data_IF_291688615727
#
_entry.id   IF_291688615727
#
_cell.length_a   1.000
_cell.length_b   1.000
_cell.length_c   1.000
_cell.angle_alpha   90.00
_cell.angle_beta   90.00
_cell.angle_gamma   90.00
#
_symmetry.space_group_name_H-M   'P 1'
#
loop_
_entity.id
_entity.type
_entity.pdbx_description
1 polymer ?
#
# COMPACT_ATOMS: atom_id res chain seq x y z
N UNK A 1 -6.89 22.60 16.65
CA UNK A 1 -6.73 21.44 15.39
C UNK A 1 -6.85 20.42 16.12
N UNK A 2 -7.19 19.34 15.65
CA UNK A 2 -7.71 18.32 15.83
C UNK A 2 -6.21 16.82 16.37
N UNK A 3 -5.75 16.52 17.28
CA UNK A 3 -4.94 15.63 17.35
C UNK A 3 -4.76 14.48 16.69
N UNK A 4 -3.79 13.88 16.09
CA UNK A 4 -3.45 12.54 15.67
C UNK A 4 -2.78 11.76 16.90
N UNK A 5 -3.24 10.88 17.03
CA UNK A 5 -2.46 9.44 17.61
C UNK A 5 -1.92 8.22 17.05
N UNK A 6 -0.68 8.53 17.06
CA UNK A 6 0.04 7.36 16.64
C UNK A 6 0.48 6.21 17.61
N UNK A 7 -0.05 5.07 17.66
CA UNK A 7 0.45 3.66 18.28
C UNK A 7 1.48 3.61 18.70
N UNK A 8 2.34 3.40 19.90
CA UNK A 8 3.67 3.18 20.14
C UNK A 8 4.08 1.63 19.65
N UNK A 9 3.69 0.97 18.80
CA UNK A 9 3.16 -0.49 18.43
C UNK A 9 4.43 -1.35 19.25
N UNK A 10 4.10 -2.45 19.91
CA UNK A 10 4.93 -3.30 20.35
C UNK A 10 4.93 -4.91 20.17
N UNK A 11 5.83 -5.98 19.91
CA UNK A 11 5.68 -7.07 19.51
C UNK A 11 5.91 -7.78 20.56
N UNK A 12 5.86 -9.37 19.72
CA UNK A 12 6.29 -10.07 21.51
C UNK A 12 4.69 -10.18 22.30
N UNK A 13 4.78 -11.82 23.00
CA UNK A 13 4.10 -11.98 24.18
C UNK A 13 3.77 -11.50 25.26
N UNK A 14 5.16 -10.68 25.90
CA UNK A 14 4.80 -9.87 27.33
C UNK A 14 3.78 -8.85 27.22
N UNK A 15 2.90 -8.67 26.97
CA UNK A 15 2.21 -7.48 27.03
C UNK A 15 1.48 -7.52 28.49
N UNK A 16 1.49 -5.62 28.93
CA UNK A 16 1.19 -5.03 29.85
C UNK A 16 -0.54 -5.51 29.73
N UNK A 17 -1.08 -4.92 31.23
CA UNK A 17 -2.97 -5.85 31.17
C UNK A 17 -3.48 -4.69 30.24
N UNK A 18 -3.16 -3.38 30.63
CA UNK A 18 -4.08 -1.99 29.85
C UNK A 18 -3.61 -1.73 28.31
N UNK A 19 -2.66 -2.92 27.83
CA UNK A 19 -2.26 -2.88 26.35
C UNK A 19 -3.63 -3.15 25.75
N UNK A 20 -3.47 -2.11 24.65
CA UNK A 20 -5.29 -2.74 22.94
C UNK A 20 -4.17 -3.66 22.35
N UNK A 21 -4.83 -4.31 21.63
CA UNK A 21 -4.45 -4.81 20.25
C UNK A 21 -4.53 -3.42 19.24
N UNK A 22 -3.61 -3.89 18.18
CA UNK A 22 -3.20 -3.01 17.08
C UNK A 22 -4.14 -3.79 15.76
N UNK A 23 -5.23 -3.18 15.44
CA UNK A 23 -5.93 -3.56 14.52
C UNK A 23 -6.42 -5.29 14.45
N UNK A 24 -6.69 -5.82 15.31
CA UNK A 24 -6.89 -6.79 15.66
C UNK A 24 -6.08 -7.90 15.63
N UNK A 25 -4.63 -7.61 15.13
CA UNK A 25 -4.06 -8.18 15.11
C UNK A 25 -2.76 -8.23 16.40
N UNK A 26 -1.98 -9.86 16.15
CA UNK A 26 -1.46 -9.71 17.73
C UNK A 26 -0.02 -8.53 18.09
N UNK A 27 0.05 -7.43 17.18
CA UNK A 27 0.68 -6.46 17.86
C UNK A 27 -0.04 -5.42 18.63
N UNK A 28 0.51 -4.66 19.84
CA UNK A 28 0.02 -3.82 20.79
C UNK A 28 0.52 -3.05 21.40
N UNK A 29 -0.03 -1.84 21.74
CA UNK A 29 0.52 -0.44 22.15
C UNK A 29 -0.59 -0.41 23.67
N UNK A 30 0.24 0.69 24.35
CA UNK A 30 -0.41 1.07 25.79
C UNK A 30 -0.03 2.17 25.80
N UNK A 31 1.02 2.98 24.72
CA UNK A 31 1.11 4.44 24.67
C UNK A 31 1.33 4.94 23.19
N UNK A 32 0.45 6.13 22.86
CA UNK A 32 0.18 6.86 22.00
C UNK A 32 1.30 7.88 21.69
N UNK A 33 1.67 8.50 20.61
CA UNK A 33 2.34 9.45 20.68
C UNK A 33 0.91 10.55 19.90
N UNK A 34 0.81 11.92 20.88
CA UNK A 34 -0.04 13.10 20.47
C UNK A 34 0.20 13.81 19.38
N UNK A 35 0.20 13.85 18.37
CA UNK A 35 0.67 14.86 17.04
C UNK A 35 -0.39 16.08 17.03
N UNK A 36 -0.07 17.17 16.95
CA UNK A 36 -0.89 18.06 17.03
C UNK A 36 0.49 19.28 16.14
N UNK A 37 -0.37 19.71 15.35
CA UNK A 37 0.41 21.22 14.00
C UNK A 37 0.79 21.99 15.18
N UNK A 38 1.93 22.26 15.31
CA UNK A 38 2.53 23.51 15.70
C UNK A 38 2.99 22.92 17.36
N UNK A 39 2.45 21.60 17.88
CA UNK A 39 2.98 21.52 19.01
C UNK A 39 4.20 19.99 19.41
N UNK A 40 5.16 20.35 20.34
CA UNK A 40 5.65 19.31 20.56
C UNK A 40 5.11 17.99 20.93
N UNK A 41 5.57 16.87 19.74
CA UNK A 41 5.27 15.37 19.97
C UNK A 41 5.26 14.94 21.40
N UNK A 42 3.93 14.47 22.02
CA UNK A 42 3.83 14.53 23.34
C UNK A 42 3.68 12.45 23.71
N UNK A 43 3.93 12.23 24.26
CA UNK A 43 3.63 10.54 24.84
C UNK A 43 2.45 10.44 25.78
N UNK A 44 1.38 9.86 25.31
CA UNK A 44 0.12 9.75 26.32
C UNK A 44 -0.33 8.01 26.56
N UNK A 45 -0.88 7.54 27.58
CA UNK A 45 -1.39 6.48 28.06
C UNK A 45 -2.28 6.57 26.91
N UNK A 46 -3.06 4.84 26.73
CA UNK A 46 -4.21 4.53 26.00
C UNK A 46 -5.57 5.17 26.65
N UNK A 47 -5.53 5.35 28.34
CA UNK A 47 -6.80 5.78 28.78
C UNK A 47 -6.95 7.19 28.81
N UNK A 48 -5.84 8.22 27.49
CA UNK A 48 -6.14 9.51 27.74
C UNK A 48 -6.48 9.58 26.13
N UNK A 49 -6.64 8.47 25.14
CA UNK A 49 -6.71 8.63 24.04
C UNK A 49 -8.41 8.57 23.50
N UNK A 50 -8.84 9.44 22.68
CA UNK A 50 -10.76 9.51 22.44
C UNK A 50 -10.76 7.99 21.83
N UNK A 51 -12.07 7.74 22.66
CA UNK A 51 -12.11 6.23 22.16
C UNK A 51 -12.74 6.08 20.70
N UNK A 52 -13.42 6.80 20.03
CA UNK A 52 -13.50 6.66 18.41
C UNK A 52 -11.77 6.22 17.77
N UNK A 53 -10.79 6.98 17.86
CA UNK A 53 -9.63 6.69 17.89
C UNK A 53 -9.12 5.18 18.16
N UNK A 54 -9.38 5.38 19.42
CA UNK A 54 -9.42 4.01 19.94
C UNK A 54 -9.75 2.65 18.74
N UNK A 55 -11.22 3.13 18.95
CA UNK A 55 -11.99 1.80 18.13
C UNK A 55 -11.28 1.68 16.87
N UNK A 56 -10.95 3.12 16.07
CA UNK A 56 -10.35 2.64 14.74
C UNK A 56 -8.97 2.06 14.68
N UNK A 57 -7.97 2.45 15.84
CA UNK A 57 -6.89 1.83 15.97
C UNK A 57 -6.88 -0.33 16.06
N UNK A 58 -8.27 0.07 17.15
CA UNK A 58 -8.11 -1.46 17.77
C UNK A 58 -8.66 -2.56 16.87
N UNK A 59 -9.76 -2.41 16.03
CA UNK A 59 -10.95 -3.06 14.99
C UNK A 59 -9.35 -4.23 14.04
N UNK A 60 -10.34 -5.09 14.45
CA UNK A 60 -10.02 -6.22 12.75
C UNK A 60 -10.14 -5.49 11.84
N UNK A 61 -8.82 -5.91 10.97
CA UNK A 61 -9.26 -5.40 9.48
C UNK A 61 -9.72 -6.42 8.61
N UNK A 62 -11.17 -5.96 7.93
CA UNK A 62 -11.97 -7.48 7.20
C UNK A 62 -10.81 -7.33 6.10
N UNK A 63 -11.67 -8.39 5.41
CA UNK A 63 -10.85 -9.27 4.45
C UNK A 63 -10.80 -8.09 3.09
N UNK A 64 -9.65 -8.10 2.38
CA UNK A 64 -9.74 -7.37 0.97
C UNK A 64 -9.33 -7.85 0.06
N UNK A 65 -10.26 -8.18 -0.92
CA UNK A 65 -9.97 -9.08 -2.07
C UNK A 65 -9.79 -10.68 -2.11
N UNK A 66 -10.82 -11.04 -0.88
CA UNK A 66 -10.93 -12.44 0.09
C UNK A 66 -9.95 -13.01 0.45
N UNK A 67 -8.76 -12.13 1.19
CA UNK A 67 -7.91 -12.17 2.05
C UNK A 67 -8.21 -11.63 2.75
N UNK A 68 -8.09 -12.70 4.13
CA UNK A 68 -8.03 -11.98 5.65
C UNK A 68 -6.84 -10.93 5.85
N UNK A 69 -6.87 -9.86 6.79
CA UNK A 69 -5.54 -8.87 7.14
C UNK A 69 -5.32 -9.19 8.25
N UNK A 70 -5.66 -10.29 9.00
CA UNK A 70 -4.83 -10.37 10.22
C UNK A 70 -3.56 -10.86 10.34
N UNK A 71 -2.50 -10.68 9.45
CA UNK A 71 -1.26 -10.88 8.90
C UNK A 71 -1.16 -9.95 7.45
N UNK A 72 0.59 -9.76 7.61
CA UNK A 72 0.88 -9.17 6.40
C UNK A 72 0.87 -10.19 5.24
N UNK A 73 -0.11 -9.56 3.85
CA UNK A 73 -0.04 -9.93 2.60
C UNK A 73 0.79 -9.43 1.48
N UNK A 74 1.49 -10.05 0.86
CA UNK A 74 2.42 -10.03 -0.48
C UNK A 74 1.86 -9.39 -1.54
N UNK A 75 1.51 -8.30 -1.86
CA UNK A 75 1.25 -8.27 -2.96
C UNK A 75 2.30 -8.05 -4.48
N UNK A 76 2.55 -9.07 -5.48
CA UNK A 76 3.67 -8.58 -5.76
C UNK A 76 3.34 -7.91 -7.35
N UNK A 77 4.49 -6.80 -7.83
CA UNK A 77 4.28 -6.30 -8.91
C UNK A 77 4.56 -6.92 -9.95
N UNK A 78 3.33 -6.53 -11.30
CA UNK A 78 3.81 -7.28 -12.42
C UNK A 78 3.43 -6.03 -13.11
N UNK A 79 4.45 -5.54 -13.75
CA UNK A 79 4.60 -4.04 -15.48
C UNK A 79 4.15 -4.92 -15.97
N UNK A 80 3.57 -4.54 -17.20
CA UNK A 80 3.00 -5.20 -18.26
C UNK A 80 3.20 -3.65 -19.77
N UNK A 81 4.34 -3.32 -19.09
CA UNK A 81 4.68 -2.34 -20.16
C UNK A 81 5.48 -2.70 -20.87
N UNK A 82 5.84 -2.16 -22.68
CA UNK A 82 6.32 -2.65 -23.86
C UNK A 82 8.12 -2.37 -23.53
N UNK A 83 8.45 -2.38 -22.34
CA UNK A 83 9.86 -2.80 -22.38
C UNK A 83 10.51 -3.68 -22.69
N UNK A 84 9.59 -5.01 -23.59
CA UNK A 84 9.79 -5.76 -24.21
C UNK A 84 9.15 -6.12 -25.28
N UNK A 85 8.26 -5.53 -25.39
CA UNK A 85 7.36 -5.26 -26.80
C UNK A 85 8.08 -5.69 -28.61
N UNK A 86 9.48 -5.27 -28.59
CA UNK A 86 10.18 -5.33 -29.74
C UNK A 86 10.02 -6.27 -30.22
N UNK A 87 9.73 -7.46 -30.47
CA UNK A 87 10.10 -8.47 -31.30
C UNK A 87 8.86 -9.27 -31.36
N UNK A 88 7.95 -9.29 -30.47
CA UNK A 88 7.28 -10.28 -30.61
C UNK A 88 5.21 -9.88 -30.74
N UNK A 89 4.89 -9.05 -31.05
CA UNK A 89 3.21 -8.72 -31.04
C UNK A 89 2.63 -8.72 -29.69
N UNK A 90 1.22 -8.41 -29.24
CA UNK A 90 0.64 -8.02 -27.92
C UNK A 90 0.61 -9.38 -27.24
N UNK A 91 0.19 -10.45 -28.22
CA UNK A 91 -0.29 -11.83 -27.79
C UNK A 91 1.14 -12.14 -26.83
N UNK A 92 2.60 -12.46 -27.50
CA UNK A 92 3.77 -12.48 -26.97
C UNK A 92 3.72 -11.81 -25.74
N UNK A 93 3.91 -10.92 -25.60
CA UNK A 93 4.30 -10.23 -24.21
C UNK A 93 2.97 -10.40 -23.37
N UNK A 94 1.62 -10.52 -23.50
CA UNK A 94 1.12 -11.09 -22.28
C UNK A 94 0.92 -12.70 -21.75
N UNK A 95 1.68 -13.31 -22.59
CA UNK A 95 2.03 -14.64 -22.41
C UNK A 95 2.79 -14.73 -21.55
N UNK A 96 4.46 -13.91 -21.70
CA UNK A 96 5.34 -13.67 -20.53
C UNK A 96 5.08 -12.88 -18.89
N UNK A 97 3.88 -12.00 -19.57
CA UNK A 97 3.31 -11.87 -18.49
C UNK A 97 3.14 -12.46 -17.42
N UNK A 98 1.74 -13.96 -18.28
CA UNK A 98 1.13 -14.74 -17.40
C UNK A 98 2.12 -15.41 -17.14
N UNK A 99 3.18 -15.73 -17.74
CA UNK A 99 4.03 -17.04 -17.12
C UNK A 99 5.04 -15.80 -15.86
N UNK A 100 4.94 -14.31 -16.04
CA UNK A 100 5.81 -14.09 -14.77
C UNK A 100 5.23 -14.16 -13.46
N UNK A 101 3.56 -13.70 -13.72
CA UNK A 101 2.20 -13.90 -12.78
C UNK A 101 2.06 -15.12 -12.31
N UNK A 102 2.01 -16.38 -12.61
CA UNK A 102 2.55 -17.68 -12.49
C UNK A 102 3.68 -18.08 -11.43
N UNK A 103 5.02 -17.44 -11.57
CA UNK A 103 6.03 -17.64 -11.12
C UNK A 103 5.95 -17.12 -10.14
N UNK A 104 5.17 -15.43 -9.67
CA UNK A 104 5.30 -14.95 -8.51
C UNK A 104 4.48 -15.53 -7.78
N UNK A 105 2.90 -15.94 -8.11
CA UNK A 105 1.92 -16.64 -7.27
C UNK A 105 2.81 -18.46 -6.34
N UNK A 106 3.74 -18.97 -7.26
CA UNK A 106 4.58 -19.96 -7.12
C UNK A 106 5.64 -19.49 -5.78
N UNK A 107 6.58 -18.12 -5.89
CA UNK A 107 6.97 -17.82 -4.99
C UNK A 107 6.48 -17.25 -4.27
N UNK A 108 5.03 -17.69 -3.84
CA UNK A 108 4.04 -16.96 -2.86
C UNK A 108 3.82 -15.58 -2.59
N UNK A 109 3.32 -14.93 -3.68
CA UNK A 109 2.58 -13.50 -3.80
C UNK A 109 0.88 -13.82 -3.18
N UNK A 110 0.62 -13.32 -2.36
CA UNK A 110 -1.35 -13.34 -2.54
C UNK A 110 -2.03 -12.64 -3.01
N UNK A 111 -1.67 -11.45 -3.09
CA UNK A 111 -2.06 -10.62 -4.90
C UNK A 111 -1.06 -10.09 -5.46
N UNK A 112 -1.58 -10.26 -6.74
CA UNK A 112 -0.81 -9.58 -8.07
C UNK A 112 -1.69 -8.25 -8.05
N UNK A 113 -0.77 -7.40 -8.53
CA UNK A 113 -1.10 -6.09 -9.00
C UNK A 113 -0.49 -5.49 -10.07
N UNK A 114 -1.57 -5.97 -10.80
CA UNK A 114 -1.41 -5.30 -12.40
C UNK A 114 -0.76 -4.24 -13.10
N UNK A 115 0.12 -3.74 -13.90
CA UNK A 115 0.32 -2.21 -14.15
C UNK A 115 0.40 -2.14 -15.71
N UNK A 116 -0.70 -1.19 -16.16
CA UNK A 116 -0.38 -1.14 -17.36
C UNK A 116 0.54 0.08 -17.95
N UNK A 117 0.90 0.95 -17.10
CA UNK A 117 1.25 2.50 -17.22
C UNK A 117 2.38 2.31 -15.84
N UNK A 118 3.43 3.26 -16.41
CA UNK A 118 4.52 3.16 -15.63
C UNK A 118 4.56 4.28 -14.95
N UNK A 119 4.65 4.63 -13.44
CA UNK A 119 4.07 5.32 -12.20
C UNK A 119 5.69 6.17 -11.95
N UNK A 120 6.43 5.71 -12.72
CA UNK A 120 7.84 6.05 -12.36
C UNK A 120 8.09 7.78 -12.61
N UNK A 121 8.73 8.82 -12.21
CA UNK A 121 9.28 9.64 -12.23
C UNK A 121 9.49 10.25 -13.97
N UNK A 122 8.75 10.84 -14.61
CA UNK A 122 9.17 11.31 -15.73
C UNK A 122 8.53 10.39 -16.48
N UNK A 123 7.89 9.14 -16.33
CA UNK A 123 7.37 8.56 -17.65
C UNK A 123 6.14 8.82 -17.83
N UNK A 124 5.59 8.83 -19.95
CA UNK A 124 4.87 9.30 -20.75
C UNK A 124 3.28 8.50 -19.64
N UNK A 125 2.25 9.23 -19.68
CA UNK A 125 0.75 8.61 -20.08
C UNK A 125 0.52 7.82 -20.93
N UNK A 126 0.29 6.67 -21.02
CA UNK A 126 -0.78 5.60 -21.62
C UNK A 126 -1.76 5.67 -22.08
N UNK A 127 -2.25 6.09 -23.38
CA UNK A 127 -3.91 5.52 -24.04
C UNK A 127 -4.77 4.81 -23.12
N UNK A 128 -5.86 5.32 -22.67
CA UNK A 128 -6.98 4.83 -21.96
C UNK A 128 -6.91 3.00 -22.79
N UNK A 129 -7.35 3.19 -24.29
CA UNK A 129 -7.38 1.93 -25.19
C UNK A 129 -5.88 1.28 -25.03
N UNK A 130 -5.06 1.13 -25.33
CA UNK A 130 -3.63 0.44 -24.84
C UNK A 130 -3.56 0.45 -23.66
N UNK A 131 -3.74 1.10 -22.44
CA UNK A 131 -3.55 0.47 -21.18
C UNK A 131 -4.44 -0.49 -20.73
N UNK A 132 -5.88 -0.65 -21.38
CA UNK A 132 -6.80 -1.41 -21.15
C UNK A 132 -5.96 -3.32 -22.09
N UNK A 133 -6.11 -3.00 -23.46
CA UNK A 133 -4.82 -3.58 -24.34
C UNK A 133 -3.93 -4.66 -23.68
N UNK A 134 -3.40 -4.01 -22.62
CA UNK A 134 -1.47 -4.34 -22.09
C UNK A 134 -2.63 -4.74 -20.60
N UNK A 135 -3.42 -4.76 -19.90
CA UNK A 135 -3.82 -5.20 -18.68
C UNK A 135 -4.87 -6.19 -19.14
N UNK A 136 -5.67 -5.76 -19.76
CA UNK A 136 -6.91 -6.71 -19.59
C UNK A 136 -6.78 -8.47 -19.93
N UNK A 137 -6.16 -8.70 -20.64
CA UNK A 137 -5.73 -9.90 -21.57
C UNK A 137 -4.79 -11.12 -20.16
N UNK A 138 -3.92 -10.44 -18.91
CA UNK A 138 -3.35 -11.09 -18.31
C UNK A 138 -4.40 -11.03 -17.35
N UNK A 139 -5.33 -9.93 -16.53
CA UNK A 139 -6.51 -10.44 -15.68
C UNK A 139 -7.13 -11.08 -16.57
N UNK A 140 -7.71 -11.60 -17.21
CA UNK A 140 -8.83 -12.50 -17.88
C UNK A 140 -7.85 -14.20 -17.64
N UNK A 141 -6.83 -14.07 -17.93
CA UNK A 141 -6.48 -15.36 -17.91
C UNK A 141 -5.68 -15.94 -16.44
N UNK A 142 -5.42 -14.80 -15.29
CA UNK A 142 -5.50 -15.19 -14.28
C UNK A 142 -6.56 -15.22 -13.40
N UNK A 143 -7.54 -15.11 -13.94
CA UNK A 143 -9.33 -14.81 -13.30
C UNK A 143 -9.00 -16.15 -11.63
N UNK A 144 -9.59 -15.75 -10.99
CA UNK A 144 -9.86 -16.77 -9.49
C UNK A 144 -8.90 -15.97 -8.47
N UNK A 145 -7.51 -15.86 -8.95
CA UNK A 145 -6.60 -15.04 -8.20
C UNK A 145 -6.96 -13.90 -7.77
N UNK A 146 -6.04 -13.45 -6.57
CA UNK A 146 -6.51 -12.21 -6.11
C UNK A 146 -5.48 -11.02 -6.77
N UNK A 147 -6.25 -10.09 -8.28
CA UNK A 147 -5.87 -9.70 -8.55
C UNK A 147 -5.98 -7.72 -8.03
N UNK A 148 -5.17 -6.79 -8.14
CA UNK A 148 -5.14 -5.91 -7.78
C UNK A 148 -4.52 -5.11 -9.77
N UNK A 149 -5.30 -4.20 -9.66
CA UNK A 149 -4.87 -2.85 -11.16
C UNK A 149 -4.31 -2.07 -10.67
N UNK A 150 -3.64 -1.31 -11.13
CA UNK A 150 -2.46 -0.46 -11.04
C UNK A 150 -3.03 0.57 -11.92
N UNK A 151 -3.85 1.29 -12.19
CA UNK A 151 -3.93 2.58 -12.68
C UNK A 151 -5.14 3.45 -11.97
N UNK A 152 -4.85 4.71 -12.97
CA UNK A 152 -5.77 6.10 -12.34
C UNK A 152 -6.96 6.45 -13.47
N UNK A 153 -6.93 5.83 -14.31
CA UNK A 153 -8.08 5.68 -15.13
C UNK A 153 -9.74 4.84 -15.06
N UNK A 154 -10.51 5.61 -14.50
CA UNK A 154 -11.43 4.79 -14.44
C UNK A 154 -12.32 4.05 -15.32
N UNK A 155 -12.14 4.04 -16.59
CA UNK A 155 -12.19 3.36 -17.96
C UNK A 155 -11.34 1.90 -17.67
N UNK A 156 -10.03 2.19 -17.70
CA UNK A 156 -9.35 0.85 -17.43
C UNK A 156 -9.64 -0.02 -16.15
N UNK A 157 -9.90 0.71 -14.91
CA UNK A 157 -10.24 0.03 -13.88
C UNK A 157 -11.93 -0.82 -13.91
N UNK A 158 -12.96 -0.03 -14.98
CA UNK A 158 -13.79 -0.91 -15.50
C UNK A 158 -13.56 -2.25 -15.89
N UNK A 159 -12.60 -1.92 -17.02
CA UNK A 159 -12.71 -2.83 -17.82
C UNK A 159 -11.98 -4.02 -17.71
N UNK A 160 -10.98 -3.49 -16.21
CA UNK A 160 -9.83 -4.68 -15.40
C UNK A 160 -11.25 -5.11 -14.44
N UNK A 161 -11.86 -4.94 -14.04
CA UNK A 161 -12.73 -5.44 -12.98
C UNK A 161 -13.97 -6.65 -14.27
N UNK A 162 -14.79 -6.18 -15.31
CA UNK A 162 -15.05 -7.26 -15.87
C UNK A 162 -14.14 -8.30 -16.40
N UNK A 163 -12.87 -8.46 -16.51
CA UNK A 163 -11.82 -9.49 -16.42
C UNK A 163 -11.77 -10.12 -15.73
N UNK A 164 -12.06 -9.91 -14.04
CA UNK A 164 -11.81 -10.80 -13.07
C UNK A 164 -10.55 -10.36 -11.96
N UNK A 165 -10.66 -8.59 -11.90
CA UNK A 165 -9.80 -7.65 -10.96
C UNK A 165 -11.09 -7.96 -9.74
N UNK A 166 -10.07 -7.78 -8.41
CA UNK A 166 -10.60 -7.92 -7.41
C UNK A 166 -10.14 -6.60 -6.44
N UNK A 167 -9.80 -5.78 -6.86
CA UNK A 167 -8.93 -4.56 -5.96
C UNK A 167 -8.36 -3.59 -7.00
N UNK A 168 -8.87 -2.09 -7.23
CA UNK A 168 -8.26 -1.19 -7.55
C UNK A 168 -7.35 -0.45 -6.69
N UNK A 169 -5.97 -0.37 -7.17
CA UNK A 169 -5.35 0.64 -6.65
C UNK A 169 -4.54 2.06 -7.80
N UNK A 170 -5.24 2.86 -7.02
CA UNK A 170 -4.92 4.34 -7.89
C UNK A 170 -4.12 5.31 -6.97
N UNK A 171 -3.09 5.25 -7.82
CA UNK A 171 -1.77 6.06 -7.08
C UNK A 171 -1.80 7.36 -7.27
N UNK A 172 -2.90 8.00 -7.77
CA UNK A 172 -3.56 9.11 -7.85
C UNK A 172 -4.20 9.43 -6.39
N UNK A 173 -4.61 8.19 -5.86
CA UNK A 173 -6.19 9.08 -4.82
C UNK A 173 -7.13 9.40 -5.30
N UNK A 174 -7.27 8.91 -6.44
CA UNK A 174 -8.83 9.33 -7.01
C UNK A 174 -9.44 10.87 -7.79
N UNK A 175 -7.44 11.46 -7.48
CA UNK A 175 -7.81 12.94 -8.10
C UNK A 175 -7.75 13.00 -9.35
N UNK A 176 -7.01 11.46 -10.17
CA UNK A 176 -6.91 11.70 -11.75
C UNK A 176 -7.89 11.93 -12.44
N UNK A 177 -8.98 10.77 -12.57
CA UNK A 177 -10.21 10.45 -13.16
C UNK A 177 -11.74 11.21 -12.06
N UNK A 178 -12.18 11.82 -12.43
CA UNK A 178 -13.47 12.69 -11.67
C UNK A 178 -14.16 11.21 -11.63
N UNK A 179 -14.21 10.29 -12.79
CA UNK A 179 -15.05 9.21 -12.51
C UNK A 179 -14.66 7.65 -11.47
N UNK A 180 -13.52 7.78 -11.34
CA UNK A 180 -12.95 6.44 -10.39
C UNK A 180 -13.35 6.40 -9.14
N UNK A 181 -13.97 7.39 -8.52
CA UNK A 181 -14.91 7.26 -7.17
C UNK A 181 -16.47 6.66 -7.31
N UNK A 182 -16.62 6.77 -8.24
CA UNK A 182 -18.56 6.70 -8.55
C UNK A 182 -18.48 5.40 -8.93
N UNK A 183 -17.27 4.95 -9.83
CA UNK A 183 -16.78 3.32 -10.16
C UNK A 183 -16.46 2.86 -8.95
N UNK A 184 -15.63 2.93 -7.97
CA UNK A 184 -15.31 2.53 -6.79
C UNK A 184 -16.84 2.08 -6.15
N UNK A 185 -17.50 3.12 -5.38
CA UNK A 185 -18.49 2.79 -5.15
C UNK A 185 -19.79 1.96 -5.63
N UNK A 186 -19.82 1.75 -7.07
CA UNK A 186 -20.73 1.25 -7.83
C UNK A 186 -20.37 -0.23 -8.07
N UNK A 187 -19.20 -0.29 -8.21
CA UNK A 187 -18.50 -1.62 -8.62
C UNK A 187 -18.08 -2.78 -7.09
N UNK A 188 -18.16 -1.91 -5.88
CA UNK A 188 -17.91 -2.20 -4.75
C UNK A 188 -16.71 -3.13 -4.92
N UNK A 189 -15.85 -2.87 -5.63
CA UNK A 189 -14.64 -3.85 -5.25
C UNK A 189 -13.98 -2.45 -4.02
N UNK A 190 -12.83 -3.80 -3.35
CA UNK A 190 -11.89 -2.90 -2.54
C UNK A 190 -11.25 -1.89 -3.68
N UNK A 191 -10.72 -0.70 -2.64
CA UNK A 191 -9.73 -0.39 -3.63
C UNK A 191 -8.56 0.17 -2.94
N UNK A 192 -7.42 0.66 -3.06
CA UNK A 192 -6.16 1.10 -2.47
C UNK A 192 -6.50 2.93 -3.07
N UNK A 193 -6.52 3.69 -1.84
CA UNK A 193 -5.88 5.09 -2.26
C UNK A 193 -4.59 5.67 -1.75
N UNK A 194 -3.67 6.06 -2.85
CA UNK A 194 -2.24 6.11 -2.41
C UNK A 194 -2.42 7.99 -2.34
N UNK A 195 -1.79 8.42 -1.35
CA UNK A 195 -1.07 9.91 -1.55
C UNK A 195 0.13 9.83 -2.52
N UNK A 196 -0.32 11.04 -3.42
CA UNK A 196 0.72 11.48 -4.39
C UNK A 196 0.26 12.96 -4.35
N UNK A 197 0.99 13.67 -4.49
CA UNK A 197 1.53 15.34 -5.28
C UNK A 197 1.63 15.49 -6.86
N UNK A 198 1.04 16.22 -7.63
CA UNK A 198 0.97 15.92 -8.94
C UNK A 198 0.93 15.24 -9.69
N UNK A 199 1.88 14.93 -10.88
CA UNK A 199 1.90 14.07 -12.25
C UNK A 199 3.14 13.11 -11.44
N UNK A 200 3.30 11.73 -12.22
CA UNK A 200 4.47 11.18 -12.19
C UNK A 200 5.69 12.00 -12.89
N UNK A 201 5.64 13.03 -13.63
CA UNK A 201 5.86 13.66 -14.60
C UNK A 201 6.59 15.04 -13.56
N UNK A 202 5.90 15.52 -12.96
CA UNK A 202 5.88 16.68 -12.44
C UNK A 202 6.33 16.52 -10.46
N UNK A 203 5.85 15.49 -9.91
CA UNK A 203 5.86 15.42 -8.39
C UNK A 203 6.84 15.69 -7.99
N UNK A 204 8.34 15.27 -8.58
CA UNK A 204 9.83 15.54 -7.93
C UNK A 204 9.36 17.18 -7.57
N UNK A 205 8.63 17.95 -7.98
CA UNK A 205 8.69 19.56 -7.27
C UNK A 205 7.89 20.18 -6.32
N UNK A 206 6.80 18.76 -6.03
CA UNK A 206 5.77 19.00 -5.15
C UNK A 206 5.85 18.51 -4.02
N UNK A 207 6.99 19.13 -3.32
CA UNK A 207 7.49 18.07 -1.95
C UNK A 207 7.75 18.97 -0.69
N UNK A 208 7.12 20.22 -0.81
CA UNK A 208 6.36 21.23 0.14
C UNK A 208 5.39 20.59 0.96
N UNK A 209 5.93 20.21 2.25
CA UNK A 209 4.71 19.54 3.58
C UNK A 209 5.45 20.48 4.66
N UNK A 210 4.12 20.96 5.37
CA UNK A 210 4.47 22.01 6.28
C UNK A 210 4.59 20.49 7.43
N UNK A 211 4.65 19.68 7.20
CA UNK A 211 4.84 18.77 8.39
C UNK A 211 3.91 17.24 7.44
N UNK A 212 4.80 16.75 6.62
CA UNK A 212 4.50 15.38 5.62
C UNK A 212 3.81 13.94 6.15
N UNK A 213 4.20 13.79 7.82
CA UNK A 213 2.90 12.79 8.47
C UNK A 213 1.65 13.28 8.50
N UNK A 214 1.28 14.27 9.07
CA UNK A 214 0.18 14.76 9.10
C UNK A 214 -0.19 15.63 7.85
N UNK A 215 0.25 15.97 7.10
CA UNK A 215 -0.35 16.46 5.81
C UNK A 215 -0.98 15.17 5.30
N UNK A 216 -0.16 14.21 4.65
CA UNK A 216 -0.29 12.92 4.36
C UNK A 216 -1.82 12.27 4.86
N UNK A 217 -1.84 11.97 6.03
CA UNK A 217 -2.92 11.86 6.83
C UNK A 217 -4.58 12.63 6.40
N UNK A 218 -3.88 13.69 6.67
CA UNK A 218 -5.19 14.58 6.28
C UNK A 218 -5.65 14.33 5.11
N UNK A 219 -4.86 14.12 4.16
CA UNK A 219 -5.41 14.11 2.60
C UNK A 219 -6.19 12.52 2.29
N UNK A 220 -5.23 11.52 3.31
CA UNK A 220 -5.68 10.19 2.72
C UNK A 220 -7.31 9.93 3.76
N UNK A 221 -7.21 10.95 4.70
CA UNK A 221 -8.59 10.84 5.95
C UNK A 221 -9.68 11.69 4.78
N UNK A 222 -9.45 12.93 4.19
CA UNK A 222 -10.03 13.00 3.00
C UNK A 222 -10.42 12.03 2.02
N UNK A 223 -10.18 11.50 1.23
CA UNK A 223 -10.09 10.48 0.11
C UNK A 223 -11.30 8.93 0.94
N UNK A 224 -10.62 8.97 1.79
CA UNK A 224 -11.75 7.66 2.41
C UNK A 224 -12.73 8.31 3.24
N UNK A 225 -13.32 9.72 3.45
CA UNK A 225 -14.57 9.88 3.43
C UNK A 225 -15.62 10.68 2.51
N UNK A 226 -14.36 10.83 1.07
CA UNK A 226 -15.18 10.77 -0.06
C UNK A 226 -16.08 9.68 -0.19
N UNK A 227 -15.02 8.30 -0.03
CA UNK A 227 -15.22 7.15 -1.19
C UNK A 227 -16.70 6.35 0.23
N UNK A 228 -17.15 7.18 1.64
CA UNK A 228 -17.29 6.82 2.38
C UNK A 228 -18.96 7.65 2.05
N UNK A 229 -19.02 8.97 1.80
CA UNK A 229 -19.97 9.39 1.08
C UNK A 229 -20.83 8.92 -0.07
N UNK A 230 -19.20 8.22 -1.20
CA UNK A 230 -19.96 8.14 -1.97
C UNK A 230 -20.89 6.49 -1.82
N UNK A 231 -20.56 6.28 -0.81
CA UNK A 231 -21.12 4.66 -0.35
C UNK A 231 -20.44 3.54 -0.20
N UNK A 232 -19.01 3.61 -0.28
CA UNK A 232 -18.03 2.65 -0.80
C UNK A 232 -17.75 2.74 1.16
N UNK A 233 -18.15 1.40 1.88
CA UNK A 233 -17.79 1.04 3.12
C UNK A 233 -16.17 1.19 3.69
N UNK A 234 -15.55 1.45 4.72
CA UNK A 234 -14.07 1.81 5.24
C UNK A 234 -13.57 0.41 4.86
N UNK A 235 -14.45 -0.53 5.21
CA UNK A 235 -13.78 -1.74 5.33
C UNK A 235 -13.12 -2.30 4.04
N UNK A 236 -13.18 -1.65 2.61
CA UNK A 236 -13.16 -1.52 1.21
C UNK A 236 -12.24 -0.66 0.89
N UNK A 237 -11.98 0.37 2.20
CA UNK A 237 -10.54 0.86 1.19
C UNK A 237 -9.20 0.63 2.23
N UNK A 238 -8.31 0.59 1.19
CA UNK A 238 -6.78 0.47 1.70
C UNK A 238 -6.16 1.95 1.67
N UNK A 239 -5.35 2.32 2.63
CA UNK A 239 -4.62 3.49 1.93
C UNK A 239 -3.22 2.90 1.75
N UNK A 240 -2.56 4.01 1.30
CA UNK A 240 -0.93 4.05 1.05
C UNK A 240 -0.34 5.49 1.46
N UNK A 241 0.58 5.44 2.27
CA UNK A 241 1.46 7.05 2.05
C UNK A 241 1.79 7.24 1.44
N UNK A 242 2.57 6.45 -0.22
CA UNK A 242 3.16 6.97 -1.12
C UNK A 242 4.63 7.25 -0.94
N UNK A 243 5.18 6.01 -0.32
CA UNK A 243 6.80 6.22 -0.34
C UNK A 243 7.14 6.38 -1.73
N UNK A 244 8.24 7.00 -2.34
CA UNK A 244 8.99 7.54 -3.07
C UNK A 244 8.04 8.30 -4.02
N UNK A 245 6.65 8.96 -3.82
CA UNK A 245 5.91 9.73 -4.69
C UNK A 245 5.87 11.32 -3.99
N UNK A 246 6.39 12.25 -4.78
CA UNK A 246 6.62 13.22 -4.29
C UNK A 246 7.07 13.89 -2.99
N UNK A 247 8.03 13.21 -2.78
CA UNK A 247 8.90 13.45 -1.51
C UNK A 247 10.39 13.26 -1.07
N UNK A 248 10.90 14.18 -0.29
CA UNK A 248 12.43 14.15 0.19
C UNK A 248 12.79 12.88 0.22
N UNK A 249 14.10 12.70 0.60
CA UNK A 249 14.26 11.41 1.68
C UNK A 249 13.78 11.64 3.25
N UNK A 250 14.02 12.58 3.68
CA UNK A 250 14.09 12.98 4.80
C UNK A 250 12.39 12.91 5.17
N UNK A 251 11.66 13.18 4.06
CA UNK A 251 10.12 12.86 4.13
C UNK A 251 9.89 11.56 3.80
N UNK A 252 10.34 10.62 3.60
CA UNK A 252 9.90 9.22 3.13
C UNK A 252 10.15 8.36 4.69
N UNK A 253 11.44 8.83 4.95
CA UNK A 253 11.75 8.33 6.25
C UNK A 253 11.36 8.95 7.61
N UNK A 254 10.20 9.85 7.77
CA UNK A 254 9.23 10.10 8.34
C UNK A 254 8.03 9.67 8.40
N UNK A 255 7.84 9.06 7.47
CA UNK A 255 6.27 8.59 7.05
C UNK A 255 6.43 7.16 7.22
N UNK A 256 7.66 6.18 6.92
CA UNK A 256 8.36 4.97 7.44
C UNK A 256 8.49 4.85 8.93
N UNK A 257 8.68 6.03 9.81
CA UNK A 257 9.12 6.10 11.14
C UNK A 257 7.21 6.31 11.68
N UNK A 258 6.76 7.30 11.29
CA UNK A 258 5.41 7.56 11.77
C UNK A 258 4.03 6.24 11.21
N UNK A 259 4.39 5.31 10.36
CA UNK A 259 3.23 4.22 9.62
C UNK A 259 2.37 3.99 10.26
N UNK A 260 2.40 3.90 11.51
CA UNK A 260 1.66 3.24 12.94
C UNK A 260 0.44 4.10 12.51
N UNK A 261 0.65 5.79 12.40
CA UNK A 261 -0.70 6.95 12.46
C UNK A 261 -1.93 6.24 11.56
N UNK A 262 -1.62 5.76 10.61
CA UNK A 262 -2.52 6.08 9.49
C UNK A 262 -3.72 4.96 9.80
N UNK A 263 -3.17 4.01 10.68
CA UNK A 263 -4.35 3.08 11.82
C UNK A 263 -5.35 3.82 12.11
N UNK A 264 -5.30 5.23 12.65
CA UNK A 264 -6.06 5.80 12.76
C UNK A 264 -7.37 6.02 11.99
N UNK A 265 -7.00 6.34 10.26
CA UNK A 265 -7.95 5.98 9.24
C UNK A 265 -8.79 4.97 9.48
N UNK A 266 -8.88 3.72 10.59
CA UNK A 266 -9.81 2.61 10.40
C UNK A 266 -9.33 1.82 9.39
N UNK A 267 -8.84 1.94 8.12
CA UNK A 267 -8.58 1.73 6.92
C UNK A 267 -7.49 0.18 7.17
N UNK A 268 -6.82 -0.58 6.24
CA UNK A 268 -6.00 -1.20 6.21
C UNK A 268 -4.95 -0.89 5.53
N UNK A 269 -3.55 -0.72 5.55
CA UNK A 269 -2.55 -0.08 4.92
C UNK A 269 -1.80 -1.29 3.94
N UNK A 270 -1.59 -0.60 3.02
CA UNK A 270 -0.61 -0.83 2.21
C UNK A 270 0.72 -0.35 1.99
N UNK A 271 1.82 -0.51 1.83
CA UNK A 271 3.06 -0.36 2.18
C UNK A 271 4.10 -0.30 0.68
N UNK A 272 4.54 0.25 -0.55
CA UNK A 272 5.22 0.10 -1.43
C UNK A 272 6.68 0.83 -1.59
N UNK A 273 7.53 -0.06 -0.78
CA UNK A 273 9.54 0.44 -0.68
C UNK A 273 10.00 -0.39 -1.47
N UNK A 274 10.06 -1.54 -2.25
CA UNK A 274 10.54 -2.00 -3.12
C UNK A 274 10.89 -1.63 -3.80
N UNK A 275 12.45 -1.63 -3.95
CA UNK A 275 13.72 -1.19 -4.84
C UNK A 275 13.81 0.61 -4.82
N UNK A 276 13.28 1.23 -4.38
CA UNK A 276 12.84 2.87 -4.16
C UNK A 276 14.20 3.45 -3.94
N UNK A 277 14.24 4.74 -4.54
CA UNK A 277 15.63 5.49 -4.86
C UNK A 277 16.27 5.74 -3.27
N UNK A 278 15.18 5.78 -2.32
CA UNK A 278 16.05 6.31 -0.79
C UNK A 278 16.39 4.96 -0.78
N UNK A 279 16.70 3.45 -0.73
CA UNK A 279 17.26 2.68 -0.01
C UNK A 279 18.80 2.77 -1.05
N UNK A 280 19.03 2.85 -2.45
CA UNK A 280 20.21 3.21 -3.03
C UNK A 280 20.84 4.35 -2.63
N UNK A 281 20.09 5.66 -1.82
CA UNK A 281 21.02 6.85 -1.53
C UNK A 281 21.49 6.56 0.03
N UNK A 282 20.60 5.86 0.89
CA UNK A 282 21.37 5.17 2.32
C UNK A 282 22.65 4.39 2.04
N UNK A 283 21.93 3.15 1.41
CA UNK A 283 22.97 2.33 1.25
C UNK A 283 24.05 2.08 0.85
N UNK A 284 24.31 3.07 -0.49
CA UNK A 284 25.10 2.99 -1.36
C UNK A 284 25.41 2.19 -2.35
N UNK A 285 23.73 1.35 -2.63
CA UNK A 285 23.19 0.62 -3.77
C UNK A 285 22.57 1.35 -5.02
N UNK A 286 24.00 1.76 -6.04
CA UNK A 286 23.79 2.53 -7.13
C UNK A 286 22.52 1.42 -7.87
N UNK A 287 22.20 -0.06 -7.91
CA UNK A 287 21.61 -0.69 -8.81
C UNK A 287 19.79 -1.25 -8.43
N UNK A 288 19.04 -0.75 -9.06
CA UNK A 288 17.84 -0.95 -8.52
C UNK A 288 17.49 -2.24 -8.28
N UNK A 289 17.77 -3.31 -9.02
CA UNK A 289 17.87 -4.85 -8.84
C UNK A 289 18.48 -4.99 -7.93
N UNK A 290 19.77 -4.97 -6.91
CA UNK A 290 19.93 -5.17 -6.00
C UNK A 290 19.99 -4.86 -4.66
N UNK A 291 18.46 -3.67 -4.82
CA UNK A 291 18.02 -2.90 -3.50
C UNK A 291 17.53 -3.96 -2.66
N UNK A 292 17.29 -5.21 -3.16
CA UNK A 292 16.13 -6.10 -2.33
C UNK A 292 16.68 -6.19 -0.90
N UNK A 293 17.86 -6.78 -0.14
CA UNK A 293 18.10 -6.54 0.90
C UNK A 293 17.54 -4.94 1.91
N UNK A 294 17.60 -3.74 1.36
CA UNK A 294 17.30 -3.06 1.43
C UNK A 294 15.43 -2.76 1.45
N UNK A 295 14.85 -3.43 0.36
CA UNK A 295 13.68 -3.42 0.22
C UNK A 295 13.05 -4.44 1.53
N UNK A 296 13.69 -5.71 1.73
CA UNK A 296 13.08 -6.17 2.81
C UNK A 296 13.44 -5.09 4.50
N UNK A 297 14.30 -4.92 4.84
CA UNK A 297 14.76 -4.94 6.03
C UNK A 297 13.85 -2.99 5.95
N UNK A 298 13.44 -2.62 5.08
CA UNK A 298 12.24 -1.21 4.91
C UNK A 298 10.58 -1.60 5.05
N UNK A 299 10.47 -3.22 4.51
CA UNK A 299 9.45 -3.45 4.59
C UNK A 299 8.87 -4.40 5.74
N UNK A 300 9.99 -4.88 6.54
CA UNK A 300 9.88 -5.56 8.20
C UNK A 300 9.70 -4.57 9.23
N UNK A 301 10.06 -3.40 8.58
CA UNK A 301 10.35 -2.15 9.84
C UNK A 301 8.31 -1.71 9.71
N UNK A 302 8.10 -1.59 8.36
CA UNK A 302 6.55 -1.60 7.93
C UNK A 302 5.39 -2.67 8.90
N UNK A 303 5.70 -3.52 8.76
CA UNK A 303 5.08 -5.00 9.15
C UNK A 303 5.18 -4.41 10.67
N UNK A 304 6.21 -4.92 11.38
CA UNK A 304 6.38 -4.51 13.10
C UNK A 304 5.39 -3.30 13.07
N UNK A 305 4.98 -2.46 12.13
CA UNK A 305 4.43 -1.11 12.71
C UNK A 305 2.71 -1.38 12.14
N UNK A 306 2.62 -2.60 11.99
CA UNK A 306 0.92 -3.50 11.54
C UNK A 306 0.91 -2.97 10.24
N UNK A 307 1.48 -2.86 9.33
CA UNK A 307 1.33 -2.92 7.61
C UNK A 307 0.67 -4.03 7.52
N UNK A 308 -0.66 -4.03 6.53
CA UNK A 308 -1.18 -5.42 6.19
C UNK A 308 -1.01 -5.84 4.93
N UNK A 309 -0.43 -4.72 4.13
CA UNK A 309 0.02 -5.18 2.47
C UNK A 309 1.30 -4.87 2.05
N UNK A 310 1.92 -5.54 1.70
CA UNK A 310 3.78 -5.29 1.63
C UNK A 310 3.44 -5.68 -0.38
N UNK A 311 3.91 -4.36 -0.73
CA UNK A 311 3.85 -4.00 -2.76
C UNK A 311 5.37 -4.65 -2.85
N UNK A 312 5.91 -5.65 -3.63
CA UNK A 312 6.95 -5.90 -3.97
C UNK A 312 7.41 -6.32 -5.28
N UNK A 313 8.51 -6.38 -5.43
CA UNK A 313 9.12 -6.76 -6.53
C UNK A 313 9.67 -8.46 -6.51
N UNK A 314 10.31 -8.31 -5.62
CA UNK A 314 11.56 -9.42 -4.72
C UNK A 314 10.26 -10.30 -4.31
N UNK A 315 9.45 -11.16 -4.53
CA UNK A 315 8.66 -11.65 -3.70
C UNK A 315 8.91 -12.93 -2.97
N UNK A 316 9.79 -13.93 -3.68
CA UNK A 316 10.29 -15.26 -3.23
C UNK A 316 11.12 -14.40 -1.62
N UNK A 317 12.20 -13.77 -1.84
CA UNK A 317 12.92 -13.38 -0.90
C UNK A 317 11.72 -12.58 0.42
N UNK A 318 11.05 -11.56 -0.33
CA UNK A 318 10.26 -11.17 1.17
C UNK A 318 9.31 -11.99 1.64
N UNK A 319 9.04 -13.07 1.09
CA UNK A 319 8.12 -14.52 1.39
C UNK A 319 8.97 -15.15 2.11
N UNK A 320 10.34 -15.55 2.11
CA UNK A 320 10.95 -16.14 3.25
C UNK A 320 11.63 -15.09 4.22
N UNK A 321 11.46 -13.93 4.44
CA UNK A 321 11.85 -12.76 5.50
C UNK A 321 10.98 -12.99 6.13
N UNK A 322 9.85 -12.74 5.39
CA UNK A 322 8.17 -12.45 6.41
C UNK A 322 8.25 -13.71 7.41
N UNK A 323 8.11 -15.35 6.55
CA UNK A 323 7.85 -16.01 7.31
C UNK A 323 9.51 -16.54 8.80
N UNK A 324 10.45 -16.62 8.83
CA UNK A 324 11.58 -16.33 9.35
C UNK A 324 11.21 -14.94 10.59
N UNK A 325 10.76 -14.19 10.04
CA UNK A 325 10.56 -12.94 10.91
C UNK A 325 9.24 -12.80 11.80
N UNK A 326 8.18 -13.94 11.29
CA UNK A 326 6.98 -14.18 12.09
C UNK A 326 7.21 -15.45 13.05
N UNK A 327 7.97 -16.14 12.92
CA UNK A 327 8.32 -17.54 13.60
C UNK A 327 9.26 -17.19 14.46
N UNK A 328 9.86 -15.59 14.53
CA UNK A 328 10.97 -15.30 15.64
C UNK A 328 9.91 -14.52 16.67
N UNK A 329 8.89 -13.74 15.95
CA UNK A 329 8.11 -12.90 16.85
C UNK A 329 6.86 -14.16 17.58
N UNK A 330 6.61 -15.08 16.96
CA UNK A 330 6.05 -16.15 17.81
C UNK A 330 6.89 -16.81 18.75
N UNK A 331 7.98 -17.15 18.65
CA UNK A 331 8.55 -17.47 19.72
C UNK A 331 8.65 -19.13 19.43
N UNK A 332 8.57 -19.66 18.37
CA UNK A 332 8.31 -20.96 17.52
C UNK A 332 7.76 -21.81 18.44
N UNK A 333 6.46 -22.02 17.99
CA UNK A 333 5.57 -23.04 18.77
C UNK A 333 5.51 -24.01 17.18
N UNK A 334 5.99 -25.08 18.07
CA UNK A 334 5.75 -26.95 16.94
C UNK A 334 4.48 -26.86 16.68
#
# INVERSE_FOLDING_TARGET
MTARYRPLVQCGHARPDDALPLAGGPRWFSQCARHARGEAVTVVPVSEVPQDVLARLTAPREPVAGLSMDGPRIMGILNVTPDSFSDGGTDASAQESIARARRMLQDGADILDIGGESTRPGAPEVPVDEEIARVVPVTEALKGVPISVDTRKAAVARAAAEAGATLINDVSGLVFDPEMTEFCASSRLPVCVMHMRGTPETMSAETDYADVLLDVYDFLETQVHALEHAGLPREKIVVDPGIGFAKTLDQNLALLNGLSLFHGLGCAILLGVSRKGFIGKLSGEAEAANRFPGSIATALAGVAQGAQIIRVHDVRETRQALTLWQAVEEGGQE
#
